data_IF_829370756290
#
_entry.id   IF_829370756290
#
_cell.length_a   1.000
_cell.length_b   1.000
_cell.length_c   1.000
_cell.angle_alpha   90.00
_cell.angle_beta   90.00
_cell.angle_gamma   90.00
#
_symmetry.space_group_name_H-M   'P 1'
#
loop_
_entity.id
_entity.type
_entity.pdbx_description
1 polymer ?
#
# COMPACT_ATOMS: atom_id res chain seq x y z
N UNK A 1 1.79 -7.43 -11.50
CA UNK A 1 2.33 -6.59 -10.23
C UNK A 1 3.75 -6.65 -10.50
N UNK A 2 4.68 -5.58 -10.50
CA UNK A 2 6.15 -5.53 -10.73
C UNK A 2 6.83 -4.57 -10.03
N UNK A 3 7.93 -5.57 -8.92
CA UNK A 3 8.53 -4.96 -8.48
C UNK A 3 10.03 -3.70 -9.05
N UNK A 4 10.09 -3.13 -7.90
CA UNK A 4 11.54 -2.64 -8.46
C UNK A 4 11.95 -1.72 -7.06
N UNK A 5 13.16 -1.02 -7.33
CA UNK A 5 13.66 -0.10 -5.82
C UNK A 5 12.80 1.23 -6.27
N UNK A 6 12.71 1.99 -4.45
CA UNK A 6 12.36 3.21 -4.72
C UNK A 6 13.32 4.44 -5.17
N UNK A 7 13.22 4.96 -5.88
CA UNK A 7 14.58 6.48 -6.09
C UNK A 7 14.81 7.02 -5.59
N UNK A 8 14.37 7.69 -4.70
CA UNK A 8 14.61 8.38 -3.67
C UNK A 8 14.64 7.89 -2.12
N UNK A 9 14.15 6.54 -1.99
CA UNK A 9 14.95 6.15 -0.27
C UNK A 9 15.11 4.62 -0.71
N UNK A 10 15.03 4.45 -1.86
CA UNK A 10 15.90 2.80 -1.74
C UNK A 10 15.05 1.63 -1.68
N UNK A 11 13.87 1.80 -1.09
CA UNK A 11 13.34 0.95 -0.69
C UNK A 11 12.67 -0.46 -1.58
N UNK A 12 12.79 -1.54 -1.30
CA UNK A 12 11.57 -2.47 -2.49
C UNK A 12 10.31 -1.81 -2.20
N UNK A 13 9.71 -1.59 -3.83
CA UNK A 13 8.34 -1.48 -3.82
C UNK A 13 7.65 -2.59 -4.96
N UNK A 14 6.23 -2.38 -4.85
CA UNK A 14 5.60 -2.86 -5.72
C UNK A 14 4.97 -2.11 -6.81
N UNK A 15 4.58 -2.18 -7.75
CA UNK A 15 3.69 -0.95 -8.64
C UNK A 15 2.46 -2.16 -9.02
N UNK A 16 1.21 -1.79 -8.30
CA UNK A 16 -0.09 -2.03 -8.43
C UNK A 16 -0.74 -1.32 -9.14
N UNK A 17 -1.56 -1.68 -10.35
CA UNK A 17 -2.25 -0.97 -11.22
C UNK A 17 -3.66 -0.86 -10.29
N UNK A 18 -3.91 0.19 -10.24
CA UNK A 18 -5.35 0.86 -9.86
C UNK A 18 -6.06 0.84 -10.97
N UNK A 19 -8.07 0.18 -10.72
CA UNK A 19 -8.54 0.08 -11.78
C UNK A 19 -8.87 1.19 -12.48
N UNK A 20 -8.53 2.47 -11.86
CA UNK A 20 -8.16 3.87 -13.16
C UNK A 20 -6.87 3.63 -13.80
N UNK A 21 -6.68 2.73 -14.38
CA UNK A 21 -5.25 2.23 -15.13
C UNK A 21 -3.96 3.00 -14.65
N UNK A 22 -3.86 3.72 -13.10
CA UNK A 22 -2.39 4.60 -12.62
C UNK A 22 -1.53 3.27 -11.83
N UNK A 23 -0.17 3.33 -11.86
CA UNK A 23 0.69 2.09 -11.26
C UNK A 23 0.33 2.96 -10.34
N UNK A 24 0.13 2.19 -9.09
CA UNK A 24 -0.04 2.74 -7.41
C UNK A 24 1.58 1.95 -6.86
N UNK A 25 2.69 2.94 -6.36
CA UNK A 25 4.15 2.14 -5.91
C UNK A 25 3.36 1.82 -4.43
N UNK A 26 3.65 0.53 -3.83
CA UNK A 26 3.42 0.34 -2.61
C UNK A 26 4.57 -0.14 -2.06
N UNK A 27 4.60 -0.06 -0.63
CA UNK A 27 5.93 -1.60 0.26
C UNK A 27 5.52 -2.75 -0.67
N UNK A 28 6.94 -3.23 -0.56
CA UNK A 28 6.89 -4.93 -1.35
C UNK A 28 6.15 -5.49 -0.13
N UNK A 29 6.38 -5.68 1.02
CA UNK A 29 6.22 -6.30 2.50
C UNK A 29 4.83 -6.02 2.35
N UNK A 30 3.89 -7.71 2.44
CA UNK A 30 2.50 -7.65 2.68
C UNK A 30 2.24 -7.08 3.76
N UNK A 31 0.90 -6.20 4.28
CA UNK A 31 0.94 -6.42 5.75
C UNK A 31 -1.19 -7.10 5.83
N UNK A 32 -1.30 -7.44 6.51
CA UNK A 32 -2.36 -8.02 7.08
C UNK A 32 -2.99 -7.09 7.68
N UNK A 33 -4.35 -6.39 6.96
CA UNK A 33 -5.47 -5.45 7.39
C UNK A 33 -7.00 -6.38 7.96
N UNK A 34 -7.23 -5.24 8.42
CA UNK A 34 -8.86 -5.06 8.82
C UNK A 34 -9.21 -3.70 8.08
N UNK A 35 -10.16 -4.57 7.62
CA UNK A 35 -11.07 -3.39 6.83
C UNK A 35 -12.20 -2.41 7.71
N UNK A 36 -11.84 -1.74 7.18
CA UNK A 36 -12.72 -0.18 8.05
C UNK A 36 -13.05 1.01 7.01
N UNK A 37 -14.23 0.98 6.86
CA UNK A 37 -14.72 1.55 5.24
C UNK A 37 -14.61 3.34 5.95
N UNK A 38 -15.43 3.11 6.89
CA UNK A 38 -16.23 4.40 7.78
C UNK A 38 -14.79 5.05 8.83
N UNK A 39 -13.95 4.39 9.10
CA UNK A 39 -13.07 4.56 10.12
C UNK A 39 -11.45 4.15 10.84
N UNK A 40 -11.41 3.59 9.43
CA UNK A 40 -10.01 3.52 9.56
C UNK A 40 -9.03 4.71 9.04
N UNK A 41 -7.88 4.36 9.84
CA UNK A 41 -7.01 5.58 9.34
C UNK A 41 -5.79 5.61 8.43
N UNK A 42 -5.53 4.11 8.64
CA UNK A 42 -4.59 3.70 7.11
C UNK A 42 -5.61 3.90 5.94
N UNK A 43 -4.62 3.18 5.01
CA UNK A 43 -5.07 2.82 3.62
C UNK A 43 -4.31 1.53 3.14
N UNK A 44 -4.46 0.58 2.75
CA UNK A 44 -4.29 -0.60 1.78
C UNK A 44 -4.54 -0.65 0.52
N UNK A 45 -3.57 -1.03 -0.44
CA UNK A 45 -4.16 -1.78 -1.20
C UNK A 45 -3.90 -2.79 -1.81
N UNK A 46 -4.93 -2.93 -2.53
CA UNK A 46 -5.42 -4.92 -2.32
C UNK A 46 -4.42 -5.24 -3.79
N UNK A 47 -4.06 -6.40 -4.31
CA UNK A 47 -4.15 -7.24 -5.12
C UNK A 47 -4.75 -6.39 -6.52
N UNK A 48 -5.88 -6.03 -6.48
CA UNK A 48 -6.72 -5.81 -7.20
C UNK A 48 -6.98 -4.44 -7.70
N UNK A 49 -5.72 -3.63 -7.01
CA UNK A 49 -5.39 -2.16 -7.10
C UNK A 49 -6.20 -1.22 -6.27
N UNK A 50 -7.57 -2.03 -5.54
CA UNK A 50 -8.46 -1.05 -4.75
C UNK A 50 -7.53 -0.44 -3.66
N UNK A 51 -7.78 0.90 -3.41
CA UNK A 51 -7.68 1.91 -2.30
C UNK A 51 -8.45 1.72 -1.15
N UNK A 52 -8.01 1.00 0.17
CA UNK A 52 -9.43 0.64 0.87
C UNK A 52 -8.79 1.39 2.16
N UNK A 53 -10.06 1.92 2.81
CA UNK A 53 -9.60 2.36 4.55
C UNK A 53 -9.68 1.20 5.45
N UNK A 54 -8.73 1.23 6.54
CA UNK A 54 -8.24 0.01 7.56
C UNK A 54 -7.29 0.33 8.51
N UNK A 55 -7.25 -0.64 9.19
CA UNK A 55 -6.37 -0.75 10.37
C UNK A 55 -5.07 -1.97 9.86
N UNK A 56 -4.33 -1.70 10.67
CA UNK A 56 -3.13 -2.75 10.04
C UNK A 56 -2.71 -3.63 11.38
N UNK A 57 -2.85 -4.81 11.17
CA UNK A 57 -3.20 -6.13 12.56
C UNK A 57 -1.60 -7.21 12.38
N UNK A 58 -1.41 -7.72 13.35
CA UNK A 58 -0.58 -8.65 13.11
C UNK A 58 -0.87 -9.65 13.06
N UNK A 59 -2.42 -10.04 13.67
CA UNK A 59 -3.09 -11.39 14.42
C UNK A 59 -3.85 -11.22 12.50
N UNK A 60 -3.28 -13.04 12.03
CA UNK A 60 -3.94 -13.14 10.99
C UNK A 60 -5.33 -13.62 10.97
N UNK A 61 -5.92 -14.47 12.43
CA UNK A 61 -7.44 -14.18 12.31
C UNK A 61 -8.60 -13.47 12.59
N UNK A 62 -7.72 -12.20 12.92
CA UNK A 62 -8.46 -10.75 12.87
C UNK A 62 -8.51 -10.38 11.69
N UNK A 63 -7.79 -10.68 10.43
CA UNK A 63 -7.39 -9.60 9.12
C UNK A 63 -8.85 -10.22 8.61
N UNK A 64 -9.15 -9.18 7.99
CA UNK A 64 -9.82 -8.73 6.54
C UNK A 64 -9.50 -9.69 5.21
N UNK A 65 -7.87 -9.35 5.18
CA UNK A 65 -7.27 -9.95 4.18
C UNK A 65 -5.64 -9.24 4.14
N UNK A 66 -4.92 -9.54 2.99
CA UNK A 66 -3.73 -8.73 3.21
C UNK A 66 -3.63 -8.15 1.98
N UNK A 67 -3.14 -7.09 2.11
CA UNK A 67 -2.34 -6.05 0.69
C UNK A 67 -1.33 -4.71 1.28
N UNK A 68 -0.77 -3.80 0.37
CA UNK A 68 0.04 -3.44 0.49
C UNK A 68 -0.19 -2.29 0.59
N UNK A 69 1.17 -2.15 1.76
CA UNK A 69 0.62 -0.01 2.44
C UNK A 69 1.05 1.10 1.30
N UNK A 70 0.13 1.65 1.01
CA UNK A 70 0.92 2.92 0.05
C UNK A 70 2.42 3.70 0.41
N UNK A 71 3.18 3.21 -0.65
CA UNK A 71 4.54 3.79 -0.02
C UNK A 71 4.85 5.11 0.18
N UNK A 72 4.21 6.08 -0.40
CA UNK A 72 4.05 7.89 -0.19
C UNK A 72 4.13 7.78 1.52
N UNK A 73 3.72 6.99 2.53
CA UNK A 73 3.57 6.99 3.78
C UNK A 73 4.93 6.71 4.19
N UNK A 74 5.46 5.80 3.99
CA UNK A 74 6.38 5.20 4.91
C UNK A 74 7.67 5.78 3.88
N UNK A 75 7.87 6.32 2.67
CA UNK A 75 9.02 7.11 1.96
C UNK A 75 9.33 8.37 2.66
N UNK A 76 10.27 7.99 2.93
CA UNK A 76 11.42 9.99 3.69
C UNK A 76 11.38 10.52 2.30
N UNK A 77 11.44 10.30 1.00
CA UNK A 77 11.54 10.95 -0.46
C UNK A 77 10.14 11.37 -1.01
N UNK A 78 9.23 10.61 -0.39
CA UNK A 78 7.74 11.00 -0.99
C UNK A 78 7.49 12.49 -1.26
N UNK A 79 7.81 13.30 -0.66
CA UNK A 79 7.90 15.28 -1.12
C UNK A 79 8.75 15.15 -2.87
N UNK A 80 9.12 14.42 -2.95
CA UNK A 80 10.21 14.56 -4.21
C UNK A 80 10.04 14.30 -5.51
N UNK A 81 8.38 13.72 -5.46
CA UNK A 81 7.99 13.07 -6.49
C UNK A 81 6.41 13.73 -6.55
N UNK A 82 6.31 14.21 -5.93
CA UNK A 82 5.11 15.11 -5.86
C UNK A 82 5.12 15.78 -6.99
N UNK A 83 4.68 16.13 -7.81
CA UNK A 83 4.43 17.22 -9.59
C UNK A 83 3.42 18.29 -9.55
#
# INVERSE_FOLDING_TARGET
MRASTCKGCGAAIVWIRTPGGKSMPCDATPRYYIEKPRSGSKKIVTPNGEVISCEYTEDPHKATGTGFAPHWGSCRAAGNFKR
#
